data_IF_666611536497
#
_entry.id   IF_666611536497
#
_cell.length_a   1.000
_cell.length_b   1.000
_cell.length_c   1.000
_cell.angle_alpha   90.00
_cell.angle_beta   90.00
_cell.angle_gamma   90.00
#
_symmetry.space_group_name_H-M   'P 1'
#
loop_
_entity.id
_entity.type
_entity.pdbx_description
1 polymer ?
#
# COMPACT_ATOMS: atom_id res chain seq x y z
N UNK A 1 -59.49 -11.56 15.96
CA UNK A 1 -58.67 -11.39 14.61
C UNK A 1 -57.94 -10.19 14.62
N UNK A 2 -56.59 -10.49 15.45
CA UNK A 2 -55.50 -9.70 15.09
C UNK A 2 -53.61 -10.35 15.21
N UNK A 3 -53.68 -10.45 13.58
CA UNK A 3 -52.61 -10.60 13.31
C UNK A 3 -50.85 -9.83 13.81
N UNK A 4 -50.42 -9.88 14.88
CA UNK A 4 -49.42 -9.12 14.48
C UNK A 4 -47.59 -9.75 13.77
N UNK A 5 -48.46 -9.03 12.72
CA UNK A 5 -46.74 -9.26 11.44
C UNK A 5 -45.44 -8.28 12.44
N UNK A 6 -44.63 -9.24 12.55
CA UNK A 6 -43.08 -8.84 13.39
C UNK A 6 -42.71 -8.78 11.93
N UNK A 7 -43.02 -7.78 11.10
CA UNK A 7 -41.78 -7.19 9.80
C UNK A 7 -40.21 -6.78 10.49
N UNK A 8 -39.41 -8.15 10.81
CA UNK A 8 -37.98 -7.92 10.76
C UNK A 8 -37.59 -7.06 9.55
N UNK A 9 -37.23 -5.87 9.10
CA UNK A 9 -36.57 -5.36 8.07
C UNK A 9 -35.17 -5.62 8.84
N UNK A 10 -34.87 -6.72 8.09
CA UNK A 10 -32.82 -6.85 7.70
C UNK A 10 -32.25 -5.76 6.76
N UNK A 11 -31.96 -4.63 7.84
CA UNK A 11 -31.01 -3.79 6.42
C UNK A 11 -29.88 -4.57 6.33
N UNK A 12 -29.37 -5.34 5.79
CA UNK A 12 -28.37 -6.08 5.14
C UNK A 12 -28.18 -4.18 5.05
N UNK A 13 -26.92 -3.99 5.51
CA UNK A 13 -25.77 -2.78 5.28
C UNK A 13 -25.05 -3.54 4.27
N UNK A 14 -24.75 -3.14 3.03
CA UNK A 14 -23.65 -3.67 1.69
C UNK A 14 -22.94 -2.63 2.02
N UNK A 15 -21.94 -3.44 2.88
CA UNK A 15 -20.20 -2.99 3.55
C UNK A 15 -19.64 -2.57 2.03
N UNK A 16 -20.20 -1.32 1.37
CA UNK A 16 -18.57 -0.69 0.26
C UNK A 16 -17.69 -0.80 1.29
N UNK A 17 -16.82 -1.86 -0.36
CA UNK A 17 -15.62 -1.92 0.51
C UNK A 17 -14.70 -0.70 0.26
N UNK A 18 -14.37 0.66 0.80
CA UNK A 18 -14.02 1.76 0.76
C UNK A 18 -12.41 1.33 0.85
N UNK A 19 -11.97 2.31 0.12
CA UNK A 19 -10.48 1.76 0.07
C UNK A 19 -9.93 3.06 0.93
N UNK A 20 -8.58 2.42 1.52
CA UNK A 20 -8.32 3.87 2.70
C UNK A 20 -7.45 5.17 1.83
N UNK A 21 -8.01 6.14 1.71
CA UNK A 21 -7.10 7.38 1.38
C UNK A 21 -5.89 7.36 2.11
N UNK A 22 -5.02 7.93 0.65
CA UNK A 22 -3.45 8.42 1.38
C UNK A 22 -3.12 9.62 0.38
N UNK A 23 -2.44 10.35 1.59
CA UNK A 23 -1.76 12.09 0.88
C UNK A 23 -0.59 11.57 0.51
N UNK A 24 -0.18 11.50 -0.71
CA UNK A 24 1.43 11.33 -1.25
C UNK A 24 1.87 13.25 -0.78
N UNK A 25 3.33 12.84 -0.04
CA UNK A 25 3.90 14.02 0.29
C UNK A 25 5.86 13.93 -0.45
N UNK A 26 6.11 13.16 -0.85
CA UNK A 26 7.34 12.90 -1.44
C UNK A 26 7.36 12.09 -2.09
N UNK A 27 8.31 12.05 -3.59
CA UNK A 27 8.40 10.71 -4.41
C UNK A 27 10.37 11.17 -4.49
N UNK A 28 10.71 9.92 -4.52
CA UNK A 28 11.98 10.04 -5.07
C UNK A 28 12.13 8.74 -6.08
N UNK A 29 13.29 8.54 -6.24
CA UNK A 29 13.54 6.70 -7.26
C UNK A 29 15.08 6.50 -7.14
N UNK A 30 15.07 5.13 -7.38
CA UNK A 30 16.19 4.31 -7.24
C UNK A 30 16.22 3.55 -8.15
N UNK A 31 17.17 3.20 -9.42
CA UNK A 31 16.89 2.81 -10.69
C UNK A 31 15.94 2.32 -10.93
N UNK A 32 15.52 1.51 -11.50
CA UNK A 32 13.98 1.24 -11.97
C UNK A 32 12.63 1.35 -11.46
N UNK A 33 12.68 1.80 -10.13
CA UNK A 33 11.66 1.86 -9.04
C UNK A 33 11.33 3.42 -8.73
N UNK A 34 10.23 4.09 -8.53
CA UNK A 34 9.73 4.76 -8.04
C UNK A 34 9.95 4.64 -6.09
N UNK A 35 10.49 5.55 -5.44
CA UNK A 35 9.88 5.81 -3.99
C UNK A 35 8.77 6.29 -3.90
N UNK A 36 7.46 6.08 -3.57
CA UNK A 36 6.68 7.13 -3.06
C UNK A 36 6.25 6.81 -1.22
N UNK A 37 6.20 8.22 -1.21
CA UNK A 37 6.01 8.36 0.55
C UNK A 37 4.76 8.85 0.61
N UNK A 38 3.14 8.24 1.25
CA UNK A 38 2.38 8.73 1.80
C UNK A 38 1.77 8.46 3.41
N UNK A 39 1.01 9.65 3.39
CA UNK A 39 0.65 9.40 4.65
C UNK A 39 -0.46 9.69 5.12
N UNK A 40 -1.28 8.69 6.04
CA UNK A 40 -2.80 8.53 6.16
C UNK A 40 -2.60 8.25 7.81
N UNK A 41 -3.62 9.62 8.24
CA UNK A 41 -3.45 9.92 9.86
C UNK A 41 -1.79 10.29 10.57
N UNK A 42 -1.66 9.69 11.23
CA UNK A 42 -0.16 10.23 11.97
C UNK A 42 0.82 8.60 11.20
N UNK A 43 0.12 7.90 10.62
CA UNK A 43 1.15 6.71 9.95
C UNK A 43 2.09 7.26 8.48
N UNK A 44 2.96 7.21 8.05
CA UNK A 44 3.52 7.46 7.44
C UNK A 44 3.93 6.12 6.13
N UNK A 45 4.01 6.16 4.98
CA UNK A 45 4.08 4.82 4.15
C UNK A 45 4.85 4.85 3.34
N UNK A 46 6.01 4.09 2.86
CA UNK A 46 6.59 4.17 1.57
C UNK A 46 6.31 3.04 0.35
N UNK A 47 5.94 3.57 -0.39
CA UNK A 47 5.71 2.46 -1.50
C UNK A 47 6.50 2.33 -2.63
N UNK A 48 6.52 1.35 -3.28
CA UNK A 48 7.59 0.39 -4.10
C UNK A 48 6.61 0.43 -5.54
N UNK A 49 7.22 1.18 -6.26
CA UNK A 49 6.38 1.17 -7.61
C UNK A 49 7.76 1.14 -8.95
N UNK A 50 7.44 -0.16 -9.28
CA UNK A 50 8.33 0.00 -11.00
C UNK A 50 8.01 0.65 -11.67
N UNK A 51 9.26 1.71 -12.27
CA UNK A 51 9.10 2.34 -13.65
C UNK A 51 8.89 1.33 -14.47
N UNK A 52 7.10 2.34 -15.16
CA UNK A 52 6.89 1.27 -16.63
C UNK A 52 6.55 2.77 -17.75
N UNK A 53 6.39 2.75 -18.73
CA UNK A 53 5.83 3.92 -19.31
C UNK A 53 4.11 2.90 -19.74
N UNK A 54 3.46 4.00 -18.99
CA UNK A 54 2.19 4.67 -18.89
C UNK A 54 1.33 4.97 -19.92
N UNK A 55 0.48 4.40 -20.43
CA UNK A 55 -0.66 5.00 -21.54
C UNK A 55 -0.68 6.56 -21.09
N UNK A 56 -0.86 7.48 -21.95
CA UNK A 56 -1.89 8.92 -21.84
C UNK A 56 -2.59 8.94 -20.90
N UNK A 57 -3.54 7.96 -20.64
CA UNK A 57 -4.78 7.85 -20.20
C UNK A 57 -5.19 8.23 -18.55
N UNK A 58 -3.32 7.81 -18.14
CA UNK A 58 -3.91 7.58 -16.56
C UNK A 58 -3.25 8.96 -15.58
N UNK A 59 -4.32 9.22 -14.89
CA UNK A 59 -3.15 11.12 -13.93
C UNK A 59 -2.32 10.57 -13.17
N UNK A 60 -1.04 10.88 -13.61
CA UNK A 60 0.42 11.29 -12.72
C UNK A 60 -0.10 11.51 -11.62
N UNK A 61 0.17 10.78 -10.30
CA UNK A 61 0.15 11.44 -8.50
C UNK A 61 1.06 12.67 -8.93
N UNK A 62 0.34 13.32 -7.50
CA UNK A 62 0.96 14.53 -7.67
C UNK A 62 1.28 14.70 -5.98
N UNK A 63 2.56 15.08 -5.45
CA UNK A 63 2.33 15.22 -4.04
C UNK A 63 1.69 16.78 -3.94
N UNK A 64 0.99 16.73 -2.56
CA UNK A 64 -0.09 16.96 -1.90
C UNK A 64 -1.70 16.58 -1.60
N UNK A 65 -1.54 15.89 -3.20
CA UNK A 65 -2.86 14.88 -3.59
C UNK A 65 -3.44 13.88 -2.86
N UNK A 66 -4.41 13.21 -2.38
CA UNK A 66 -4.76 12.34 -1.79
C UNK A 66 -5.34 11.51 -3.16
N UNK A 67 -5.13 10.47 -2.39
CA UNK A 67 -5.62 8.89 -3.69
C UNK A 67 -5.76 7.76 -2.56
N UNK A 68 -6.79 7.13 -3.65
CA UNK A 68 -7.48 5.79 -2.35
C UNK A 68 -6.56 4.27 -3.15
N UNK A 69 -5.94 3.94 -1.82
CA UNK A 69 -4.64 2.78 -2.34
C UNK A 69 -4.70 1.68 -1.31
N UNK A 70 -5.24 0.74 -1.92
CA UNK A 70 -5.23 -0.77 -1.73
C UNK A 70 -3.51 -1.25 -1.25
N UNK A 71 -2.58 -1.30 0.25
CA UNK A 71 -1.44 -0.98 0.09
C UNK A 71 -1.00 -2.54 0.61
N UNK A 72 -0.46 -3.24 0.04
CA UNK A 72 0.05 -4.59 0.14
C UNK A 72 1.48 -4.74 0.81
N UNK A 73 1.41 -4.60 1.96
CA UNK A 73 2.96 -4.90 2.90
C UNK A 73 3.49 -6.22 2.26
N UNK A 74 4.88 -5.46 1.93
CA UNK A 74 6.11 -6.67 2.01
C UNK A 74 6.51 -7.95 2.99
N UNK A 75 6.62 -7.53 3.90
CA UNK A 75 6.83 -8.54 4.80
C UNK A 75 5.60 -9.36 4.98
N UNK A 76 4.75 -8.91 4.73
CA UNK A 76 3.44 -9.96 4.67
C UNK A 76 3.53 -10.97 3.32
N UNK A 77 4.30 -10.99 2.56
CA UNK A 77 4.92 -11.58 1.42
C UNK A 77 6.15 -12.19 1.44
N UNK A 78 6.67 -12.01 2.71
CA UNK A 78 7.99 -13.23 2.79
C UNK A 78 7.88 -14.77 2.73
N UNK A 79 8.76 -15.61 2.18
CA UNK A 79 8.52 -16.92 2.23
C UNK A 79 8.23 -17.62 3.47
N UNK A 80 7.73 -18.81 3.37
CA UNK A 80 7.21 -19.52 4.58
C UNK A 80 8.39 -20.66 3.83
N UNK A 81 9.58 -21.06 5.04
CA UNK A 81 10.33 -21.93 4.64
C UNK A 81 9.74 -23.35 5.82
N UNK A 82 9.81 -24.27 5.32
CA UNK A 82 9.25 -25.76 6.44
C UNK A 82 7.85 -25.18 7.17
N UNK A 83 7.05 -24.60 6.58
CA UNK A 83 5.73 -23.66 7.62
C UNK A 83 6.42 -22.35 8.45
N UNK A 84 7.50 -22.33 8.58
CA UNK A 84 7.67 -21.13 9.09
C UNK A 84 7.99 -19.71 8.56
N UNK A 85 7.06 -19.14 8.46
CA UNK A 85 7.34 -17.44 7.86
C UNK A 85 8.24 -16.88 8.56
N UNK A 86 9.24 -16.37 7.65
CA UNK A 86 10.30 -15.85 7.97
C UNK A 86 10.48 -14.04 8.07
N UNK A 87 9.98 -13.70 9.28
CA UNK A 87 9.35 -12.81 9.83
C UNK A 87 11.00 -12.27 10.16
N UNK A 88 11.26 -10.58 10.05
CA UNK A 88 12.16 -9.95 10.85
C UNK A 88 12.25 -10.02 12.36
N UNK A 89 13.59 -10.73 13.01
CA UNK A 89 13.73 -11.07 14.20
C UNK A 89 13.18 -9.38 15.13
N UNK A 90 13.69 -8.22 14.72
CA UNK A 90 12.82 -7.08 15.46
C UNK A 90 12.74 -5.90 14.01
N UNK A 91 11.36 -5.75 14.45
CA UNK A 91 10.99 -4.59 13.41
C UNK A 91 11.23 -2.89 13.69
N UNK A 92 12.44 -3.33 14.46
CA UNK A 92 13.11 -1.55 14.77
C UNK A 92 14.13 -1.49 13.75
N UNK A 93 14.63 -2.56 12.86
CA UNK A 93 15.98 -2.77 12.65
C UNK A 93 15.74 -2.10 10.94
N UNK A 94 16.54 -1.57 10.52
CA UNK A 94 16.43 -1.02 8.96
C UNK A 94 16.54 -3.11 8.06
N UNK A 95 15.47 -2.93 7.77
CA UNK A 95 15.18 -3.85 6.69
C UNK A 95 15.22 -3.72 5.21
N UNK A 96 16.02 -3.96 4.62
CA UNK A 96 16.11 -4.10 3.25
C UNK A 96 15.76 -5.44 1.97
N UNK A 97 15.05 -5.05 1.14
CA UNK A 97 14.66 -5.94 0.14
C UNK A 97 15.38 -6.35 -1.39
N UNK A 98 15.95 -7.18 -1.63
CA UNK A 98 16.03 -6.95 -2.80
C UNK A 98 15.20 -6.98 -4.27
N UNK A 99 14.91 -6.60 -5.07
CA UNK A 99 14.30 -6.16 -6.18
C UNK A 99 15.17 -6.58 -7.48
N UNK A 100 14.19 -6.74 -8.77
CA UNK A 100 15.10 -6.82 -9.53
C UNK A 100 16.31 -5.76 -9.90
N UNK A 101 17.22 -5.80 -11.34
CA UNK A 101 18.41 -5.13 -11.64
C UNK A 101 19.36 -4.79 -10.36
N UNK A 102 19.33 -6.21 -9.55
CA UNK A 102 20.40 -5.64 -8.24
C UNK A 102 19.65 -4.43 -7.42
N UNK A 103 18.67 -4.54 -7.70
CA UNK A 103 18.56 -2.98 -7.16
C UNK A 103 18.15 -3.58 -5.08
N UNK A 104 18.37 -2.81 -4.19
CA UNK A 104 17.98 -3.16 -2.41
C UNK A 104 17.44 -1.63 -2.34
N UNK A 105 16.46 -1.99 -2.06
CA UNK A 105 15.39 -0.74 -1.18
C UNK A 105 14.89 -1.18 0.35
N UNK A 106 15.52 -0.31 1.31
CA UNK A 106 15.56 -0.41 2.69
C UNK A 106 14.22 0.64 3.40
N UNK A 107 13.43 0.15 4.48
CA UNK A 107 12.67 0.19 5.46
C UNK A 107 13.61 1.89 5.74
N UNK A 108 12.66 2.62 6.37
CA UNK A 108 13.08 4.01 6.99
C UNK A 108 12.57 3.69 8.24
N UNK A 109 13.10 3.21 9.12
CA UNK A 109 12.76 3.00 10.42
C UNK A 109 13.01 4.29 11.53
N UNK A 110 14.38 5.20 10.95
CA UNK A 110 14.34 6.31 11.99
C UNK A 110 13.41 7.27 11.81
N UNK A 111 12.45 7.44 10.86
CA UNK A 111 11.07 8.31 9.90
C UNK A 111 9.92 7.22 10.70
N UNK A 112 9.98 6.26 10.95
CA UNK A 112 8.84 5.15 11.47
C UNK A 112 8.23 4.39 10.18
N UNK A 113 9.28 4.54 9.48
CA UNK A 113 8.61 3.65 8.27
C UNK A 113 9.58 2.09 8.48
N UNK A 114 8.42 1.20 9.12
CA UNK A 114 8.66 -0.15 9.40
C UNK A 114 9.06 -1.29 8.46
N UNK A 115 7.95 -0.97 7.04
CA UNK A 115 7.70 -1.90 6.01
C UNK A 115 8.01 -0.77 4.84
N UNK A 116 8.33 -2.03 3.63
CA UNK A 116 7.72 -1.25 1.89
C UNK A 116 6.39 -2.05 1.79
N UNK A 117 5.61 -1.10 0.78
CA UNK A 117 4.18 -1.19 0.68
C UNK A 117 4.31 -1.30 -0.95
N UNK A 118 3.64 -2.12 -1.73
CA UNK A 118 3.32 -2.22 -2.60
C UNK A 118 1.67 -1.51 -3.12
N UNK A 119 1.45 -1.16 -4.28
CA UNK A 119 -0.08 -1.45 -4.71
C UNK A 119 -0.31 -1.39 -5.96
N UNK A 120 -1.64 -2.49 -6.29
CA UNK A 120 -1.77 -2.39 -7.60
C UNK A 120 -2.77 -1.37 -8.18
N UNK A 121 -3.04 0.11 -7.73
CA UNK A 121 -3.85 1.19 -8.01
C UNK A 121 -2.56 2.47 -8.45
N UNK A 122 -1.44 1.88 -8.54
CA UNK A 122 -0.21 2.70 -9.50
C UNK A 122 0.37 1.72 -10.41
N UNK A 123 0.58 2.17 -11.54
CA UNK A 123 1.43 1.96 -12.01
C UNK A 123 2.66 2.98 -12.62
N UNK A 124 3.90 2.03 -11.49
CA UNK A 124 4.91 3.80 -11.82
C UNK A 124 4.25 4.95 -10.88
N UNK A 125 3.97 6.10 -11.49
CA UNK A 125 3.88 7.81 -11.06
C UNK A 125 2.14 7.44 -11.39
N UNK A 126 1.62 6.55 -12.31
CA UNK A 126 0.00 6.89 -12.15
C UNK A 126 -1.10 6.58 -11.36
N UNK A 127 -2.04 6.63 -11.58
CA UNK A 127 -2.82 6.19 -10.49
C UNK A 127 -3.79 5.72 -11.63
N UNK A 128 -4.26 3.95 -11.59
CA UNK A 128 -5.30 3.45 -12.42
C UNK A 128 -6.48 2.50 -11.64
N UNK A 129 -6.82 3.62 -10.20
CA UNK A 129 -7.76 3.36 -9.91
C UNK A 129 -7.73 1.71 -9.28
#
# INVERSE_FOLDING_TARGET
MIFFALTSCNNYKHVKNVLPTYTIYKVDSINNYYLIYAKKNTSIFKIVSKKEHTTKHYKKIKIGNNYNLNLHSRSSQTPVINGVKMSPVNLIDIMCYNYEDNTQICTDAKNGIYDLYTTENLKGLYYIK
#
